data_IF_527476966950
#
_entry.id   IF_527476966950
#
_cell.length_a   1.000
_cell.length_b   1.000
_cell.length_c   1.000
_cell.angle_alpha   90.00
_cell.angle_beta   90.00
_cell.angle_gamma   90.00
#
_symmetry.space_group_name_H-M   'P 1'
#
loop_
_entity.id
_entity.type
_entity.pdbx_description
1 polymer ?
#
# COMPACT_ATOMS: atom_id res chain seq x y z
N UNK A 1 -22.36 -8.48 -10.50
CA UNK A 1 -21.20 -7.97 -10.09
C UNK A 1 -21.36 -6.74 -8.81
N UNK A 2 -22.36 -5.41 -9.22
CA UNK A 2 -22.53 -4.24 -8.11
C UNK A 2 -24.02 -4.12 -7.95
N UNK A 3 -24.58 -3.59 -7.18
CA UNK A 3 -26.35 -3.33 -7.17
C UNK A 3 -26.89 -4.13 -6.08
N UNK A 4 -26.09 -4.83 -5.33
CA UNK A 4 -27.37 -5.87 -4.56
C UNK A 4 -28.00 -5.11 -3.65
N UNK A 5 -27.72 -3.86 -3.34
CA UNK A 5 -28.92 -3.14 -2.35
C UNK A 5 -29.79 -2.67 -3.09
N UNK A 6 -30.10 -2.30 -4.78
CA UNK A 6 -30.55 -1.99 -5.21
C UNK A 6 -31.62 -3.18 -5.96
N UNK A 7 -31.08 -4.24 -5.69
CA UNK A 7 -31.72 -5.29 -6.28
C UNK A 7 -32.79 -5.56 -4.58
N UNK A 8 -32.07 -5.34 -3.57
CA UNK A 8 -32.52 -5.67 -2.23
C UNK A 8 -33.82 -4.59 -2.18
N UNK A 9 -33.58 -3.39 -2.29
CA UNK A 9 -34.02 -2.22 -2.84
C UNK A 9 -35.89 -2.72 -3.22
N UNK A 10 -35.94 -3.25 -4.64
CA UNK A 10 -36.94 -4.11 -5.56
C UNK A 10 -37.55 -5.07 -4.52
N UNK A 11 -37.27 -5.91 -3.43
CA UNK A 11 -38.11 -6.96 -2.48
C UNK A 11 -39.32 -5.92 -1.79
N UNK A 12 -38.83 -4.69 -1.31
CA UNK A 12 -39.58 -3.35 -0.26
C UNK A 12 -40.43 -2.59 -1.50
N UNK A 13 -39.94 -2.27 -2.83
CA UNK A 13 -40.57 -1.49 -3.00
C UNK A 13 -41.93 -1.74 -3.83
N UNK A 14 -42.92 -0.92 -3.70
CA UNK A 14 -44.40 -0.76 -3.76
C UNK A 14 -44.56 -1.06 -5.22
N UNK A 15 -43.71 0.31 -6.12
CA UNK A 15 -44.09 0.16 -7.27
C UNK A 15 -43.32 -0.84 -8.14
N UNK A 16 -43.58 -1.92 -8.87
CA UNK A 16 -43.05 -2.84 -9.77
C UNK A 16 -42.60 -2.71 -10.52
N UNK A 17 -43.37 -1.67 -11.12
CA UNK A 17 -42.54 -1.31 -13.24
C UNK A 17 -41.54 -0.45 -13.51
N UNK A 18 -40.70 -0.25 -12.07
CA UNK A 18 -39.59 0.60 -12.04
C UNK A 18 -38.89 -0.86 -13.19
N UNK A 19 -37.87 -0.30 -14.01
CA UNK A 19 -36.93 -0.53 -15.01
C UNK A 19 -35.63 -0.57 -14.50
N UNK A 20 -34.91 -1.38 -13.99
CA UNK A 20 -33.48 -1.52 -13.54
C UNK A 20 -32.63 -1.26 -14.70
N UNK A 21 -31.74 -0.15 -14.73
CA UNK A 21 -30.50 -0.10 -15.92
C UNK A 21 -29.43 -1.07 -15.74
N UNK A 22 -29.42 -2.32 -16.75
CA UNK A 22 -28.21 -3.07 -16.20
C UNK A 22 -27.78 -3.42 -17.40
N UNK A 23 -26.10 -3.46 -16.87
CA UNK A 23 -25.15 -3.69 -17.77
C UNK A 23 -24.57 -5.57 -17.86
N UNK A 24 -25.08 -5.65 -18.76
CA UNK A 24 -24.60 -7.67 -18.34
C UNK A 24 -22.70 -7.79 -19.76
N UNK A 25 -21.99 -8.06 -18.87
CA UNK A 25 -20.80 -8.41 -18.96
C UNK A 25 -20.77 -9.97 -19.62
N UNK A 26 -20.58 -10.66 -20.64
CA UNK A 26 -20.76 -12.25 -21.31
C UNK A 26 -19.62 -12.44 -21.12
N UNK A 27 -19.31 -13.77 -20.55
CA UNK A 27 -18.05 -14.44 -20.36
C UNK A 27 -16.93 -13.67 -19.69
N UNK A 28 -17.23 -13.00 -18.92
CA UNK A 28 -16.31 -11.82 -18.15
C UNK A 28 -15.20 -12.87 -17.43
N UNK A 29 -14.02 -13.02 -17.47
CA UNK A 29 -13.15 -13.59 -16.49
C UNK A 29 -13.15 -13.10 -15.29
N UNK A 30 -12.96 -14.28 -14.12
CA UNK A 30 -13.11 -13.88 -12.62
C UNK A 30 -12.21 -12.69 -12.58
N UNK A 31 -11.05 -12.37 -12.89
CA UNK A 31 -10.26 -11.21 -12.96
C UNK A 31 -10.91 -10.16 -13.48
N UNK A 32 -11.38 -9.93 -14.34
CA UNK A 32 -11.86 -8.92 -14.65
C UNK A 32 -13.33 -8.35 -13.83
N UNK A 33 -13.85 -9.72 -13.66
CA UNK A 33 -15.07 -9.33 -12.65
C UNK A 33 -14.63 -9.28 -11.10
N UNK A 34 -13.29 -9.23 -10.76
CA UNK A 34 -13.14 -8.41 -9.38
C UNK A 34 -12.34 -7.14 -10.26
N UNK A 35 -11.92 -6.45 -11.28
CA UNK A 35 -11.82 -5.40 -11.31
C UNK A 35 -13.04 -4.55 -11.85
N UNK A 36 -13.93 -4.88 -12.49
CA UNK A 36 -14.89 -4.23 -12.23
C UNK A 36 -15.60 -3.77 -10.95
N UNK A 37 -15.77 -4.84 -9.94
CA UNK A 37 -16.31 -4.51 -8.72
C UNK A 37 -15.86 -3.68 -7.90
N UNK A 38 -14.60 -3.57 -8.36
CA UNK A 38 -13.69 -3.17 -6.93
C UNK A 38 -13.48 -1.48 -7.82
N UNK A 39 -13.37 -1.15 -9.03
CA UNK A 39 -13.21 0.13 -9.52
C UNK A 39 -14.78 0.91 -9.01
N UNK A 40 -15.68 0.45 -9.26
CA UNK A 40 -17.57 0.87 -8.57
C UNK A 40 -17.09 0.94 -7.28
N UNK A 41 -16.40 0.12 -6.18
CA UNK A 41 -16.90 0.04 -5.10
C UNK A 41 -15.54 1.11 -4.30
N UNK A 42 -14.58 1.66 -5.35
CA UNK A 42 -13.81 2.29 -4.97
C UNK A 42 -13.49 3.52 -4.75
N UNK A 43 -14.65 4.04 -6.25
CA UNK A 43 -15.18 5.64 -6.32
C UNK A 43 -16.36 5.95 -5.51
N UNK A 44 -17.31 4.26 -4.87
CA UNK A 44 -18.59 5.15 -4.28
C UNK A 44 -18.10 5.38 -2.52
N UNK A 45 -17.11 4.84 -2.49
CA UNK A 45 -16.91 5.08 -1.08
C UNK A 45 -17.41 4.03 0.22
N UNK A 46 -17.17 2.62 0.09
CA UNK A 46 -18.15 1.54 0.99
C UNK A 46 -17.40 0.48 1.22
N UNK A 47 -16.52 -0.08 0.07
CA UNK A 47 -15.45 -0.97 0.65
C UNK A 47 -14.44 -1.06 1.22
N UNK A 48 -13.85 -1.72 2.08
CA UNK A 48 -12.30 -1.72 2.46
C UNK A 48 -11.41 -1.80 1.32
N UNK A 49 -10.71 -1.23 1.20
CA UNK A 49 -9.76 -1.11 0.25
C UNK A 49 -9.02 -2.36 0.08
N UNK A 50 -9.04 -2.58 1.13
CA UNK A 50 -7.93 -3.90 1.13
C UNK A 50 -8.81 -5.62 0.70
N UNK A 51 -10.20 -5.53 0.90
CA UNK A 51 -10.96 -6.65 0.34
C UNK A 51 -11.36 -6.59 -1.36
N UNK A 52 -11.09 -5.13 -1.67
CA UNK A 52 -11.66 -4.70 -3.36
C UNK A 52 -10.01 -4.84 -3.74
N UNK A 53 -8.93 -4.66 -3.30
CA UNK A 53 -7.34 -5.81 -3.73
C UNK A 53 -7.58 -6.38 -3.85
N UNK A 54 -7.89 -7.82 -2.52
CA UNK A 54 -7.68 -9.05 -2.75
C UNK A 54 -8.41 -9.50 -4.02
N UNK A 55 -9.87 -9.23 -4.10
CA UNK A 55 -10.78 -9.29 -5.21
C UNK A 55 -9.68 -9.56 -6.45
N UNK A 56 -8.93 -8.73 -6.66
CA UNK A 56 -7.95 -8.38 -7.53
C UNK A 56 -7.12 -9.38 -7.51
N UNK A 57 -6.45 -9.59 -6.52
CA UNK A 57 -5.43 -10.14 -6.55
C UNK A 57 -5.56 -12.11 -6.83
N UNK A 58 -6.94 -12.15 -6.78
CA UNK A 58 -6.75 -13.81 -7.32
C UNK A 58 -6.64 -14.14 -8.55
N UNK A 59 -6.38 -13.33 -9.50
CA UNK A 59 -5.96 -12.53 -10.45
C UNK A 59 -4.71 -12.76 -11.04
N UNK A 60 -3.91 -12.64 -9.93
CA UNK A 60 -2.25 -12.59 -10.36
C UNK A 60 -1.32 -13.48 -11.20
N UNK A 61 -1.88 -14.60 -11.02
CA UNK A 61 -1.15 -15.97 -11.64
C UNK A 61 -1.33 -15.51 -13.10
N UNK A 62 -2.55 -14.90 -13.83
CA UNK A 62 -2.92 -14.61 -14.64
C UNK A 62 -2.58 -13.81 -15.70
N UNK A 63 -1.88 -12.68 -15.19
CA UNK A 63 -1.17 -11.53 -15.26
C UNK A 63 0.16 -11.51 -15.30
N UNK A 64 0.65 -11.19 -16.32
CA UNK A 64 2.16 -10.89 -16.57
C UNK A 64 2.38 -9.78 -15.46
N UNK A 65 3.79 -9.71 -14.70
CA UNK A 65 3.88 -8.73 -13.81
C UNK A 65 4.04 -6.82 -14.86
N UNK A 66 4.11 -7.21 -15.84
CA UNK A 66 4.80 -6.48 -16.40
C UNK A 66 3.09 -5.33 -16.54
N UNK A 67 2.22 -6.03 -16.37
CA UNK A 67 1.09 -5.38 -16.60
C UNK A 67 -0.05 -5.17 -15.14
N UNK A 68 0.98 -5.15 -14.31
CA UNK A 68 0.31 -4.84 -12.53
C UNK A 68 0.51 -3.23 -12.95
N UNK A 69 -0.83 -2.56 -12.29
CA UNK A 69 -0.90 -1.82 -11.96
C UNK A 69 -0.05 -1.37 -10.63
N UNK A 70 0.36 0.25 -9.96
CA UNK A 70 0.75 0.11 -9.25
C UNK A 70 0.06 -0.59 -7.42
N UNK A 71 -1.48 -0.27 -7.59
CA UNK A 71 -1.55 -0.56 -6.10
C UNK A 71 -1.85 -2.20 -6.34
N UNK A 72 -2.21 -3.02 -7.64
CA UNK A 72 -1.52 -4.34 -7.55
C UNK A 72 -0.71 -4.69 -7.06
N UNK A 73 0.82 -4.54 -7.82
CA UNK A 73 2.17 -4.25 -6.72
C UNK A 73 1.75 -4.57 -5.43
N UNK A 74 1.63 -3.32 -5.01
CA UNK A 74 1.14 -2.78 -3.33
C UNK A 74 0.74 -3.73 -2.92
N UNK A 75 -0.36 -4.26 -3.10
CA UNK A 75 -1.46 -5.25 -2.77
C UNK A 75 -0.58 -6.96 -2.61
N UNK A 76 0.10 -7.10 -3.49
CA UNK A 76 1.16 -8.53 -3.98
C UNK A 76 1.96 -8.48 -2.93
N UNK A 77 2.34 -6.85 -2.43
CA UNK A 77 3.47 -6.71 -1.28
C UNK A 77 3.10 -6.39 0.13
N UNK A 78 1.86 -6.18 0.47
CA UNK A 78 1.54 -6.22 1.58
C UNK A 78 0.85 -7.92 1.88
N UNK A 79 0.53 -8.98 0.44
CA UNK A 79 0.39 -9.96 1.16
C UNK A 79 1.68 -10.77 1.46
N UNK A 80 2.80 -10.41 0.82
CA UNK A 80 3.88 -11.23 1.10
C UNK A 80 4.43 -11.20 2.33
N UNK A 81 4.68 -9.50 2.63
CA UNK A 81 4.58 -9.03 4.03
C UNK A 81 4.24 -9.71 5.44
N UNK A 82 3.08 -10.24 4.90
CA UNK A 82 1.94 -10.79 6.12
C UNK A 82 2.11 -12.40 6.27
N UNK A 83 2.40 -12.92 5.07
CA UNK A 83 2.69 -14.80 5.13
C UNK A 83 3.73 -15.26 5.40
N UNK A 84 4.46 -14.09 5.28
CA UNK A 84 6.34 -14.64 5.36
C UNK A 84 6.74 -14.27 6.36
N UNK A 85 7.44 -15.48 7.57
CA UNK A 85 8.14 -15.15 8.61
C UNK A 85 9.45 -14.09 8.88
N UNK A 86 10.04 -14.05 7.66
CA UNK A 86 10.97 -13.54 7.55
C UNK A 86 10.56 -11.80 7.26
N UNK A 87 9.38 -11.29 7.24
CA UNK A 87 9.28 -10.61 6.75
C UNK A 87 8.80 -9.35 8.07
N UNK A 88 8.82 -8.17 7.74
CA UNK A 88 8.74 -7.62 9.65
C UNK A 88 7.57 -7.25 9.82
N UNK A 89 6.33 -7.39 8.64
CA UNK A 89 4.76 -7.38 8.88
C UNK A 89 4.33 -8.53 8.99
N UNK A 90 5.18 -10.01 9.04
CA UNK A 90 3.99 -11.07 9.66
C UNK A 90 3.11 -11.46 10.59
N UNK A 91 2.17 -11.46 10.06
CA UNK A 91 0.59 -11.28 10.82
C UNK A 91 0.46 -10.50 11.04
N UNK A 92 0.62 -9.34 10.54
CA UNK A 92 0.78 -7.86 11.50
C UNK A 92 -0.48 -7.41 10.45
N UNK A 93 -1.01 -7.71 9.57
CA UNK A 93 -1.62 -6.60 8.49
C UNK A 93 -3.00 -7.64 8.26
N UNK A 94 -3.98 -7.12 8.97
CA UNK A 94 -5.10 -7.43 8.69
C UNK A 94 -6.04 -7.02 7.57
N UNK A 95 -6.23 -7.75 6.59
CA UNK A 95 -7.28 -7.79 5.65
C UNK A 95 -8.85 -8.11 5.73
N UNK A 96 -9.41 -7.81 6.81
CA UNK A 96 -10.69 -7.98 7.67
C UNK A 96 -11.77 -9.21 6.77
N UNK A 97 -11.07 -10.07 6.58
CA UNK A 97 -11.65 -11.45 6.66
C UNK A 97 -11.89 -12.21 7.62
N UNK A 98 -12.87 -12.96 7.14
CA UNK A 98 -13.63 -13.89 8.33
C UNK A 98 -12.38 -15.48 8.38
N UNK A 99 -11.71 -15.72 9.40
CA UNK A 99 -11.03 -16.57 10.34
C UNK A 99 -9.32 -16.30 10.12
N UNK A 100 -9.41 -14.71 9.86
CA UNK A 100 -7.69 -14.21 9.71
C UNK A 100 -7.42 -14.24 10.72
N UNK A 101 -6.02 -15.26 10.48
CA UNK A 101 -4.96 -15.52 11.92
C UNK A 101 -3.93 -14.04 11.75
N UNK A 102 -3.94 -13.34 13.02
CA UNK A 102 -3.29 -11.99 13.16
C UNK A 102 -2.63 -12.50 14.53
N UNK A 103 -1.28 -11.85 14.44
CA UNK A 103 -0.55 -11.39 15.91
C UNK A 103 -1.67 -10.99 17.33
N UNK A 104 -1.61 -11.25 18.69
CA UNK A 104 -2.05 -10.64 19.06
C UNK A 104 -1.76 -9.44 20.37
N UNK A 105 -0.67 -9.34 20.00
CA UNK A 105 -0.14 -8.04 20.77
C UNK A 105 -1.00 -6.62 19.89
N UNK A 106 -0.22 -6.86 18.19
CA UNK A 106 -0.68 -5.67 17.39
C UNK A 106 -0.22 -5.97 16.18
N UNK A 107 -1.84 -5.38 15.42
CA UNK A 107 -1.82 -5.43 14.05
C UNK A 107 -2.77 -4.34 13.27
N UNK A 108 -2.49 -3.78 12.09
CA UNK A 108 -3.35 -2.89 11.59
C UNK A 108 -4.22 -3.37 10.16
N UNK A 109 -4.75 -2.28 10.08
CA UNK A 109 -5.15 -2.41 8.30
C UNK A 109 -4.10 -2.03 7.61
N UNK A 110 -4.41 -4.32 6.48
CA UNK A 110 -3.30 -3.72 5.80
C UNK A 110 -3.57 -2.13 4.00
N UNK A 111 -4.09 -1.85 4.24
CA UNK A 111 -4.78 -0.33 3.49
C UNK A 111 -3.59 0.38 3.70
N UNK A 112 -3.16 0.16 5.34
CA UNK A 112 -1.82 1.73 5.68
C UNK A 112 -0.94 1.00 4.55
N UNK A 113 0.23 -0.18 4.78
CA UNK A 113 0.40 -0.88 4.65
C UNK A 113 0.74 -0.51 2.79
N UNK A 114 -0.60 -0.91 2.17
CA UNK A 114 -0.84 -0.08 0.55
C UNK A 114 -0.67 0.93 0.19
N UNK A 115 -1.20 1.88 1.26
CA UNK A 115 -1.17 3.05 0.61
C UNK A 115 0.27 3.76 0.61
N UNK A 116 1.39 3.24 1.82
CA UNK A 116 2.74 3.68 1.90
C UNK A 116 2.84 3.08 0.79
N UNK A 117 2.96 2.06 0.26
CA UNK A 117 3.96 1.75 -0.79
C UNK A 117 3.29 2.41 -2.23
N UNK A 118 1.95 2.46 -1.99
CA UNK A 118 1.40 3.16 -3.31
C UNK A 118 1.98 4.89 -3.57
N UNK A 119 2.54 5.58 -2.28
CA UNK A 119 3.29 6.87 -1.85
C UNK A 119 4.55 6.79 -2.42
N UNK A 120 5.11 5.52 -2.46
CA UNK A 120 6.57 5.80 -3.00
C UNK A 120 6.68 5.13 -4.19
N UNK A 121 5.77 4.94 -5.01
CA UNK A 121 6.13 3.80 -6.32
C UNK A 121 4.99 5.05 -7.85
N UNK A 122 3.72 5.53 -7.05
CA UNK A 122 2.93 5.96 -8.38
C UNK A 122 2.43 7.52 -7.46
N UNK A 123 2.03 8.27 -7.82
CA UNK A 123 1.63 9.67 -7.58
C UNK A 123 -0.31 9.73 -7.80
N UNK A 124 -0.79 8.83 -9.13
CA UNK A 124 -1.78 8.42 -9.54
C UNK A 124 -2.11 7.24 -9.44
N UNK A 125 -1.83 6.76 -8.90
CA UNK A 125 -2.27 4.99 -8.98
C UNK A 125 -3.42 4.76 -9.95
N UNK A 126 -4.07 5.38 -10.01
CA UNK A 126 -5.65 5.15 -11.01
C UNK A 126 -5.27 5.35 -12.13
N UNK A 127 -4.62 6.95 -12.33
CA UNK A 127 -4.41 7.34 -14.31
C UNK A 127 -3.48 6.39 -14.84
N UNK A 128 -2.33 5.73 -13.72
CA UNK A 128 -1.13 4.68 -14.36
C UNK A 128 -1.75 2.99 -14.20
N UNK A 129 -2.69 3.38 -13.69
CA UNK A 129 -3.74 2.07 -13.96
C UNK A 129 -4.16 1.59 -15.77
N UNK A 130 -5.18 3.13 -16.14
CA UNK A 130 -5.39 3.18 -17.11
C UNK A 130 -4.66 3.23 -18.16
N UNK A 131 -3.46 3.67 -18.31
CA UNK A 131 -2.31 4.02 -19.10
C UNK A 131 -1.94 2.44 -19.37
N UNK A 132 -1.67 1.44 -18.17
CA UNK A 132 -1.24 0.57 -18.36
C UNK A 132 -2.33 -0.33 -18.96
N UNK A 133 -3.82 -0.32 -18.45
CA UNK A 133 -4.98 -1.18 -19.82
C UNK A 133 -5.17 -0.68 -20.50
N UNK A 134 -4.51 0.14 -21.20
CA UNK A 134 -5.32 1.12 -22.56
C UNK A 134 -5.27 -0.53 -23.50
N UNK A 135 -6.45 -0.64 -24.07
CA UNK A 135 -6.25 -1.90 -25.39
C UNK A 135 -5.72 -1.06 -26.61
N UNK A 136 -6.41 0.26 -26.78
CA UNK A 136 -6.07 0.74 -28.07
C UNK A 136 -5.11 1.71 -28.02
N UNK A 137 -3.56 1.53 -27.85
CA UNK A 137 -2.17 2.83 -27.75
C UNK A 137 -1.70 2.30 -28.97
N UNK A 138 -1.53 3.41 -30.10
CA UNK A 138 -0.68 3.03 -31.01
C UNK A 138 0.94 3.39 -30.84
N UNK A 139 0.94 3.34 -29.36
CA UNK A 139 2.28 3.17 -28.53
C UNK A 139 2.60 1.94 -29.11
N UNK A 140 4.37 1.82 -29.44
CA UNK A 140 5.23 0.42 -29.43
C UNK A 140 5.44 -0.36 -27.98
N UNK A 141 5.21 0.81 -26.17
CA UNK A 141 5.09 0.44 -25.27
C UNK A 141 4.53 -0.43 -24.84
N UNK A 142 4.24 -1.71 -23.90
CA UNK A 142 2.91 -2.38 -23.04
C UNK A 142 3.70 -1.79 -22.09
N UNK A 143 2.19 -2.32 -20.91
CA UNK A 143 2.00 -2.61 -19.63
C UNK A 143 2.78 -1.44 -18.52
N UNK A 144 3.33 -1.49 -17.90
CA UNK A 144 4.48 -0.32 -17.98
C UNK A 144 5.30 0.31 -18.60
N UNK A 145 5.62 0.02 -19.32
CA UNK A 145 6.81 0.56 -20.17
C UNK A 145 6.30 1.84 -20.74
N UNK A 146 4.54 1.82 -20.92
CA UNK A 146 3.60 3.12 -21.47
C UNK A 146 3.55 4.26 -20.75
N UNK A 147 4.02 3.82 -18.87
CA UNK A 147 4.47 4.89 -18.55
C UNK A 147 5.90 5.50 -17.91
N UNK A 148 6.53 4.99 -19.20
CA UNK A 148 7.88 6.22 -19.17
C UNK A 148 7.71 7.31 -19.93
N UNK A 149 7.11 8.17 -19.66
CA UNK A 149 7.41 9.66 -20.07
C UNK A 149 8.18 10.48 -19.46
N UNK A 150 9.10 11.13 -20.14
CA UNK A 150 9.35 12.19 -19.91
C UNK A 150 9.50 13.05 -19.52
N UNK A 151 8.09 13.46 -20.08
CA UNK A 151 7.31 14.85 -19.29
C UNK A 151 6.30 14.61 -17.72
N UNK A 152 6.40 12.78 -17.52
CA UNK A 152 5.95 12.71 -16.50
C UNK A 152 6.20 13.88 -14.85
N UNK A 153 5.48 14.05 -14.78
CA UNK A 153 5.30 15.26 -13.30
C UNK A 153 5.29 14.09 -11.82
N UNK A 154 5.12 12.94 -11.68
CA UNK A 154 5.30 11.89 -11.10
C UNK A 154 6.77 11.62 -10.49
N UNK A 155 6.92 12.16 -8.56
CA UNK A 155 8.09 12.33 -8.33
C UNK A 155 8.58 10.65 -7.27
N UNK A 156 7.59 10.20 -7.24
CA UNK A 156 7.82 9.03 -6.67
C UNK A 156 9.03 8.75 -6.50
N UNK A 157 9.61 8.30 -5.28
CA UNK A 157 10.69 7.88 -5.46
C UNK A 157 11.38 6.29 -5.79
N UNK A 158 10.47 5.48 -5.88
CA UNK A 158 10.51 4.07 -6.55
C UNK A 158 9.69 3.60 -7.75
N UNK A 159 9.38 5.09 -8.35
CA UNK A 159 8.46 5.04 -9.52
C UNK A 159 9.56 4.29 -10.86
N UNK A 160 10.49 4.84 -11.05
CA UNK A 160 11.77 4.16 -12.07
C UNK A 160 11.94 2.72 -11.70
N UNK A 161 12.06 1.87 -10.99
CA UNK A 161 11.99 0.89 -10.33
C UNK A 161 10.65 -0.07 -10.79
N UNK A 162 9.89 0.62 -10.62
CA UNK A 162 8.30 0.29 -10.85
C UNK A 162 8.11 -0.11 -12.41
N UNK A 163 8.36 1.11 -12.99
CA UNK A 163 8.57 1.20 -14.73
C UNK A 163 8.97 0.23 -15.17
N UNK A 164 10.82 0.50 -14.40
CA UNK A 164 11.11 -0.88 -15.31
C UNK A 164 11.10 -2.12 -15.03
N UNK A 165 9.92 -2.51 -14.33
CA UNK A 165 9.75 -4.10 -13.70
C UNK A 165 10.34 -4.61 -12.18
N UNK A 166 11.57 -3.94 -11.73
CA UNK A 166 12.22 -4.43 -11.17
C UNK A 166 11.79 -4.10 -9.47
N UNK A 167 10.65 -5.22 -9.51
CA UNK A 167 9.62 -5.59 -8.39
C UNK A 167 10.72 -5.82 -7.05
N UNK A 168 11.92 -6.42 -7.67
CA UNK A 168 12.75 -7.20 -6.82
C UNK A 168 13.42 -6.04 -5.72
N UNK A 169 13.43 -5.07 -6.39
CA UNK A 169 14.71 -3.90 -5.86
C UNK A 169 13.44 -2.98 -4.83
N UNK A 170 12.35 -3.16 -5.02
CA UNK A 170 11.14 -2.30 -4.28
C UNK A 170 10.67 -2.98 -2.66
N UNK A 171 10.95 -4.56 -2.81
CA UNK A 171 10.66 -5.42 -2.09
C UNK A 171 11.95 -5.57 -1.17
N UNK A 172 12.73 -5.03 -1.37
CA UNK A 172 14.26 -5.21 -0.59
C UNK A 172 14.77 -3.71 -0.18
N UNK A 173 14.11 -2.96 -0.32
CA UNK A 173 14.05 -1.45 -0.02
C UNK A 173 13.18 -1.72 1.11
N UNK A 174 11.74 -2.25 1.45
CA UNK A 174 10.90 -2.27 2.30
C UNK A 174 11.25 -3.46 3.53
N UNK A 175 11.91 -4.70 2.82
CA UNK A 175 12.30 -5.51 3.50
C UNK A 175 13.84 -5.21 4.58
N UNK A 176 14.45 -4.66 4.27
CA UNK A 176 15.65 -3.64 4.48
C UNK A 176 15.34 -2.64 6.08
N UNK A 177 14.52 -1.84 5.24
CA UNK A 177 13.92 -0.68 6.32
C UNK A 177 13.06 -1.02 7.22
N UNK A 178 11.84 -2.07 6.78
CA UNK A 178 11.33 -1.86 8.38
C UNK A 178 11.49 -3.33 8.71
N UNK A 179 12.82 -3.93 8.41
CA UNK A 179 13.46 -5.15 9.60
C UNK A 179 14.26 -4.37 10.72
N UNK A 180 15.02 -3.30 10.05
CA UNK A 180 15.82 -2.34 10.95
C UNK A 180 14.85 -1.72 12.23
N UNK A 181 13.22 -1.40 11.30
CA UNK A 181 12.50 -0.45 11.97
C UNK A 181 11.31 -1.71 13.30
N UNK A 182 11.58 -2.72 12.76
CA UNK A 182 11.23 -3.79 13.61
C UNK A 182 12.22 -4.05 15.23
N UNK A 183 12.88 -4.64 14.68
CA UNK A 183 14.54 -4.61 15.45
C UNK A 183 14.57 -3.73 16.36
N UNK A 184 14.32 -2.85 16.31
CA UNK A 184 14.30 -1.20 16.93
C UNK A 184 13.64 -0.34 17.44
N UNK A 185 12.31 -0.25 16.83
CA UNK A 185 11.08 0.53 17.46
C UNK A 185 9.95 -0.45 17.83
N UNK A 186 9.95 -1.71 17.10
CA UNK A 186 8.89 -2.90 17.83
C UNK A 186 9.45 -3.91 18.77
N UNK A 187 10.67 -3.70 19.68
CA UNK A 187 11.00 -4.37 20.90
C UNK A 187 9.90 -4.57 21.40
N UNK A 188 9.41 -5.63 22.26
CA UNK A 188 8.32 -5.94 23.08
C UNK A 188 8.20 -4.97 24.47
N UNK A 189 9.46 -4.40 25.18
CA UNK A 189 9.22 -3.70 26.03
C UNK A 189 7.98 -2.13 25.21
N UNK A 190 8.44 -1.88 24.14
CA UNK A 190 8.16 -0.43 23.39
C UNK A 190 6.56 -0.91 23.26
N UNK A 191 6.48 -1.93 22.48
CA UNK A 191 4.53 -2.72 22.34
C UNK A 191 3.98 -2.47 23.45
N UNK A 192 4.20 -2.87 24.85
CA UNK A 192 3.90 -2.91 26.19
C UNK A 192 3.54 -1.65 26.50
N UNK A 193 4.66 -1.23 26.30
CA UNK A 193 4.41 0.22 26.67
C UNK A 193 3.56 1.64 25.63
N UNK A 194 2.66 0.47 25.14
CA UNK A 194 1.56 0.93 23.90
C UNK A 194 2.44 1.94 22.76
N UNK A 195 3.72 2.22 22.09
CA UNK A 195 4.51 2.36 21.35
C UNK A 195 3.13 3.18 19.99
N UNK A 196 3.17 4.11 19.88
CA UNK A 196 2.56 4.28 18.19
C UNK A 196 2.98 3.84 17.15
N UNK A 197 4.15 3.89 17.21
CA UNK A 197 4.73 3.24 15.69
C UNK A 197 4.43 1.80 15.03
N UNK A 198 3.66 0.98 15.98
CA UNK A 198 2.68 -0.04 15.51
C UNK A 198 1.30 0.15 15.13
N UNK A 199 0.75 1.33 15.20
CA UNK A 199 -0.59 1.65 15.02
C UNK A 199 -0.43 2.26 13.53
N UNK A 200 -1.58 2.46 13.03
CA UNK A 200 -2.01 2.98 11.56
C UNK A 200 -1.19 4.14 11.09
N UNK A 201 -0.72 5.14 12.27
CA UNK A 201 -0.54 6.55 12.28
C UNK A 201 0.73 6.40 12.22
N UNK A 202 1.43 5.34 12.93
CA UNK A 202 2.79 5.10 12.75
C UNK A 202 3.40 4.69 11.79
N UNK A 203 2.86 3.79 11.14
CA UNK A 203 3.27 2.82 10.22
C UNK A 203 3.01 4.17 9.09
N UNK A 204 2.36 4.95 8.81
CA UNK A 204 2.35 6.06 8.03
C UNK A 204 2.78 7.09 7.69
N UNK A 205 3.40 7.60 9.16
CA UNK A 205 4.59 8.75 9.45
C UNK A 205 5.91 7.60 9.06
N UNK A 206 6.25 6.05 9.15
CA UNK A 206 7.16 5.65 8.63
C UNK A 206 7.06 5.40 7.62
N UNK A 207 6.24 5.18 6.69
CA UNK A 207 6.39 5.22 4.97
C UNK A 207 6.79 6.58 4.86
N UNK A 208 5.83 7.67 5.24
CA UNK A 208 6.41 9.26 4.75
C UNK A 208 7.91 9.84 4.98
N UNK A 209 8.51 9.42 5.78
CA UNK A 209 9.79 9.46 6.86
C UNK A 209 10.68 9.25 5.64
N UNK A 210 10.36 7.43 5.40
CA UNK A 210 11.22 6.56 4.12
C UNK A 210 10.99 6.93 2.59
N UNK A 211 9.75 8.28 2.54
CA UNK A 211 9.49 8.61 0.95
C UNK A 211 10.33 9.87 1.46
N UNK A 212 10.74 10.35 2.16
CA UNK A 212 11.27 11.91 2.30
C UNK A 212 13.20 11.34 1.96
N UNK A 213 13.62 10.55 3.04
CA UNK A 213 14.80 10.42 2.98
C UNK A 213 15.28 9.21 1.57
N UNK A 214 14.04 8.83 0.71
CA UNK A 214 14.87 8.32 -0.55
C UNK A 214 14.51 9.31 -1.48
N UNK A 215 13.59 9.98 -1.44
CA UNK A 215 14.00 11.19 -2.32
C UNK A 215 15.40 12.26 -1.99
N UNK A 216 15.86 12.51 -0.92
CA UNK A 216 17.17 13.04 -0.84
C UNK A 216 18.89 12.43 -0.55
N UNK A 217 18.15 11.04 -1.04
CA UNK A 217 19.48 10.13 -1.34
C UNK A 217 19.63 10.34 -2.97
N UNK A 218 20.85 10.65 -2.82
CA UNK A 218 21.72 10.62 -4.15
C UNK A 218 21.44 10.02 -5.45
N UNK A 219 21.50 8.66 -4.31
CA UNK A 219 21.07 7.28 -5.01
C UNK A 219 20.53 5.88 -4.43
N UNK A 220 19.42 5.63 -4.91
CA UNK A 220 19.08 4.55 -3.90
C UNK A 220 19.77 3.28 -4.62
N UNK A 221 20.21 2.77 -3.45
CA UNK A 221 20.95 1.31 -3.57
C UNK A 221 21.10 0.74 -2.17
N UNK A 222 21.56 -0.53 -1.78
CA UNK A 222 21.49 -0.93 -0.54
C UNK A 222 22.55 -0.34 0.35
N UNK A 223 23.62 0.17 0.17
CA UNK A 223 24.49 0.94 0.94
C UNK A 223 23.85 2.27 2.03
N UNK A 224 23.05 3.41 0.81
CA UNK A 224 22.35 4.37 1.40
C UNK A 224 21.37 3.94 2.22
N UNK A 225 20.56 2.61 2.03
CA UNK A 225 19.19 2.36 3.00
C UNK A 225 20.22 1.75 4.40
N UNK A 226 20.81 1.40 3.83
CA UNK A 226 21.52 0.51 5.43
C UNK A 226 22.41 2.02 5.76
N UNK A 227 22.58 2.85 5.73
CA UNK A 227 23.24 4.04 6.71
C UNK A 227 22.27 4.48 6.93
N UNK A 228 21.09 5.11 6.62
CA UNK A 228 19.38 5.43 7.09
C UNK A 228 19.18 4.33 8.10
N UNK A 229 18.85 3.24 7.86
CA UNK A 229 18.92 1.84 9.08
C UNK A 229 19.73 1.91 10.21
N UNK A 230 21.36 2.43 9.75
CA UNK A 230 22.02 2.53 10.87
C UNK A 230 22.19 3.86 11.54
N UNK A 231 21.53 4.75 10.97
CA UNK A 231 21.02 6.00 12.04
C UNK A 231 19.79 6.02 12.23
N UNK A 232 18.77 5.47 11.60
CA UNK A 232 17.58 5.50 12.45
C UNK A 232 17.75 4.26 14.41
N UNK A 233 18.98 3.87 14.57
CA UNK A 233 19.15 2.97 15.52
C UNK A 233 19.57 4.05 16.63
N UNK A 234 19.83 5.41 16.09
CA UNK A 234 20.54 6.33 17.42
C UNK A 234 19.34 7.07 18.05
N UNK A 235 18.31 7.20 17.33
CA UNK A 235 17.09 7.09 17.78
C UNK A 235 16.18 6.40 18.99
N UNK A 236 16.36 6.96 20.43
CA UNK A 236 15.65 6.24 21.28
C UNK A 236 14.29 5.65 21.16
N UNK A 237 13.99 4.69 21.26
CA UNK A 237 12.71 3.73 20.78
C UNK A 237 11.77 4.43 21.81
N UNK A 238 11.46 4.38 23.07
CA UNK A 238 11.00 4.42 23.66
C UNK A 238 10.26 6.46 24.05
N UNK A 239 10.92 7.23 22.90
CA UNK A 239 10.45 8.29 22.57
C UNK A 239 8.95 8.19 22.09
N UNK A 240 9.03 6.73 21.53
CA UNK A 240 7.05 6.89 20.92
C UNK A 240 6.69 6.06 21.83
N UNK A 241 6.60 5.88 23.06
CA UNK A 241 5.93 5.15 24.09
C UNK A 241 4.88 6.71 24.32
N UNK A 242 5.31 7.70 24.31
CA UNK A 242 4.18 9.20 24.59
C UNK A 242 3.32 9.54 23.78
N UNK A 243 1.87 8.25 24.36
CA UNK A 243 0.86 8.61 24.04
C UNK A 243 -0.02 9.93 23.73
N UNK A 244 0.53 10.79 24.92
CA UNK A 244 -0.40 11.68 24.84
C UNK A 244 0.39 12.93 23.93
N UNK A 245 1.60 12.91 23.58
CA UNK A 245 2.62 13.54 22.69
C UNK A 245 2.08 13.55 20.98
N UNK A 246 1.96 12.24 20.89
CA UNK A 246 1.71 11.61 19.38
C UNK A 246 0.49 10.70 19.36
N UNK A 247 -0.48 11.54 19.09
CA UNK A 247 -2.28 11.58 18.98
C UNK A 247 -2.84 10.57 17.79
N UNK A 248 -3.67 9.64 18.05
CA UNK A 248 -3.87 8.99 16.77
C UNK A 248 -4.63 9.69 15.95
N UNK A 249 -4.01 10.68 15.68
CA UNK A 249 -4.37 11.73 14.30
C UNK A 249 -3.56 12.30 13.36
N UNK A 250 -3.91 12.85 12.32
CA UNK A 250 -2.88 13.90 11.39
C UNK A 250 -1.72 14.35 12.39
N UNK A 251 -2.50 14.98 13.13
CA UNK A 251 -1.31 16.16 13.93
C UNK A 251 -0.30 14.85 14.79
N UNK A 252 -1.14 13.72 15.36
CA UNK A 252 -0.03 12.99 15.95
C UNK A 252 0.93 12.07 15.41
N UNK A 253 0.28 11.79 13.56
CA UNK A 253 1.31 11.37 12.39
C UNK A 253 2.36 11.87 11.88
N UNK A 254 2.33 13.61 11.96
CA UNK A 254 2.99 14.55 11.47
C UNK A 254 4.19 14.60 12.57
N UNK A 255 4.08 14.59 13.71
CA UNK A 255 4.89 15.36 14.72
C UNK A 255 5.93 13.83 15.15
N UNK A 256 5.35 12.63 14.42
CA UNK A 256 6.39 11.36 14.63
C UNK A 256 6.97 11.27 13.00
N UNK A 257 6.61 11.93 11.89
CA UNK A 257 7.48 12.18 11.07
C UNK A 257 8.40 13.64 11.28
N UNK A 258 8.11 14.45 11.90
CA UNK A 258 8.82 15.85 11.92
C UNK A 258 9.95 15.43 13.03
N UNK A 259 9.86 14.60 14.06
CA UNK A 259 11.19 13.96 15.01
C UNK A 259 11.70 13.22 14.81
N UNK A 260 11.52 12.48 13.31
CA UNK A 260 12.57 11.32 12.59
C UNK A 260 13.21 12.28 12.32
N UNK A 261 12.64 13.18 11.13
CA UNK A 261 13.57 13.94 10.41
C UNK A 261 14.61 15.06 11.27
N UNK A 262 14.15 15.13 12.24
CA UNK A 262 15.05 16.28 12.95
C UNK A 262 16.51 15.03 14.19
N UNK A 263 16.08 13.87 14.18
CA UNK A 263 16.37 13.33 15.11
C UNK A 263 17.50 12.32 14.09
N UNK A 264 16.95 11.72 12.95
CA UNK A 264 18.01 11.19 12.05
C UNK A 264 18.09 11.28 10.92
N UNK A 265 19.97 11.86 11.30
CA UNK A 265 21.13 12.24 10.55
C UNK A 265 21.75 11.65 9.35
N UNK A 266 21.73 11.47 8.12
CA UNK A 266 22.15 10.69 7.32
C UNK A 266 22.90 11.79 5.98
N UNK A 267 24.43 11.56 6.34
CA UNK A 267 24.84 11.70 4.91
C UNK A 267 25.45 11.01 4.21
N UNK A 268 24.36 10.93 3.01
CA UNK A 268 24.67 10.28 2.09
C UNK A 268 25.92 10.03 0.93
#
# INVERSE_FOLDING_TARGET
>A
MDGQHRLLGFKYAKNKDIQLPCSIYNSLPPSNQATIFSTINFNQQKVPKSLAYRLFGYSLDDISREYWPPDLLAVYFSEKFNKTDEYPFYRRLKNRVLNEITENDWSISSSVFIDGVLSLISKNPRADRYTINAIDSDEKEKGRGRLDNKNSKDKSPLRWFYIKGNDKAIEQILKIYFSAIKDHFWANVCIEKGTVLVRSVGISALFQFLRKKLMDMPKINKENIEKLCSALKTVNPEEFTKNTEYTSTTVGQRKIYDYLNENVKTDF
#
